data_IF_232185373556
#
_entry.id   IF_232185373556
#
_cell.length_a   1.000
_cell.length_b   1.000
_cell.length_c   1.000
_cell.angle_alpha   90.00
_cell.angle_beta   90.00
_cell.angle_gamma   90.00
#
_symmetry.space_group_name_H-M   'P 1'
#
loop_
_entity.id
_entity.type
_entity.pdbx_description
1 polymer ?
#
# COMPACT_ATOMS: atom_id res chain seq x y z
N UNK A 1 -11.69 23.63 -23.82
CA UNK A 1 -12.27 21.82 -24.11
C UNK A 1 -11.83 21.39 -22.89
N UNK A 2 -13.23 20.66 -22.63
CA UNK A 2 -13.09 19.60 -21.51
C UNK A 2 -12.75 18.13 -22.73
N UNK A 3 -11.58 17.48 -22.48
CA UNK A 3 -11.32 16.06 -23.09
C UNK A 3 -12.12 15.05 -22.55
N UNK A 4 -12.58 14.06 -23.38
CA UNK A 4 -13.32 13.19 -23.35
C UNK A 4 -12.81 11.56 -22.90
N UNK A 5 -11.59 11.92 -22.45
CA UNK A 5 -10.93 10.58 -22.81
C UNK A 5 -9.87 10.52 -21.54
N UNK A 6 -10.03 11.01 -20.52
CA UNK A 6 -9.62 10.43 -19.25
C UNK A 6 -10.74 9.61 -18.77
N UNK A 7 -10.13 8.38 -19.57
CA UNK A 7 -10.53 7.22 -19.17
C UNK A 7 -9.68 6.64 -17.96
N UNK A 8 -10.34 6.32 -16.67
CA UNK A 8 -9.88 5.67 -15.23
C UNK A 8 -8.90 4.77 -15.59
N UNK A 9 -7.35 4.85 -14.93
CA UNK A 9 -6.07 4.04 -15.33
C UNK A 9 -6.97 2.55 -14.88
N UNK A 10 -7.78 2.18 -14.71
CA UNK A 10 -8.92 1.05 -13.49
C UNK A 10 -8.39 0.10 -14.79
N UNK A 11 -8.47 -0.04 -15.67
CA UNK A 11 -7.90 -0.78 -17.33
C UNK A 11 -5.86 -1.88 -16.03
N UNK A 12 -5.21 -0.83 -15.86
CA UNK A 12 -3.69 -1.14 -15.25
C UNK A 12 -4.04 -1.67 -13.71
N UNK A 13 -5.03 -1.14 -13.21
CA UNK A 13 -5.28 -1.25 -11.78
C UNK A 13 -5.31 -2.40 -11.99
N UNK A 14 -6.85 -3.05 -12.58
CA UNK A 14 -7.55 -4.26 -12.67
C UNK A 14 -6.62 -5.72 -13.02
N UNK A 15 -5.42 -4.67 -14.30
CA UNK A 15 -4.42 -6.15 -14.39
C UNK A 15 -3.16 -6.17 -13.45
N UNK A 16 -3.05 -4.86 -12.65
CA UNK A 16 -2.47 -5.25 -11.69
C UNK A 16 -2.47 -6.00 -10.19
N UNK A 17 -4.16 -5.44 -10.06
CA UNK A 17 -4.74 -6.15 -8.94
C UNK A 17 -4.99 -7.96 -9.25
N UNK A 18 -5.65 -8.32 -10.49
CA UNK A 18 -5.38 -9.47 -10.53
C UNK A 18 -4.11 -10.58 -10.74
N UNK A 19 -3.42 -9.56 -11.43
CA UNK A 19 -1.96 -10.51 -11.72
C UNK A 19 -1.08 -10.96 -10.80
N UNK A 20 -0.66 -9.46 -10.51
CA UNK A 20 0.61 -8.86 -10.00
C UNK A 20 0.41 -9.81 -7.86
N UNK A 21 -1.07 -9.09 -8.14
CA UNK A 21 -1.41 -8.68 -6.28
C UNK A 21 -2.35 -9.75 -6.05
N UNK A 22 -2.97 -10.85 -6.59
CA UNK A 22 -4.27 -11.51 -6.70
C UNK A 22 -5.18 -11.57 -6.01
N UNK A 23 -6.08 -10.85 -6.50
CA UNK A 23 -7.14 -10.06 -5.91
C UNK A 23 -8.33 -11.16 -5.90
N UNK A 24 -8.93 -11.71 -5.79
CA UNK A 24 -9.92 -12.93 -6.05
C UNK A 24 -11.19 -12.28 -6.69
N UNK A 25 -12.04 -12.92 -7.93
CA UNK A 25 -12.74 -12.50 -8.62
C UNK A 25 -13.92 -11.68 -8.01
N UNK A 26 -13.93 -12.34 -6.99
CA UNK A 26 -15.20 -11.17 -5.89
C UNK A 26 -14.64 -9.85 -5.64
N UNK A 27 -13.87 -9.44 -5.51
CA UNK A 27 -13.11 -8.21 -5.33
C UNK A 27 -12.78 -7.23 -6.77
N UNK A 28 -12.61 -8.20 -7.74
CA UNK A 28 -12.34 -7.71 -9.16
C UNK A 28 -13.31 -7.49 -9.87
N UNK A 29 -14.19 -8.07 -9.53
CA UNK A 29 -16.20 -7.98 -9.84
C UNK A 29 -16.68 -6.68 -9.63
N UNK A 30 -16.33 -6.27 -8.69
CA UNK A 30 -16.75 -4.50 -7.94
C UNK A 30 -16.25 -3.84 -8.77
N UNK A 31 -14.59 -3.31 -9.03
CA UNK A 31 -13.97 -2.49 -10.00
C UNK A 31 -14.49 -2.57 -11.53
N UNK A 32 -14.92 -4.25 -11.91
CA UNK A 32 -15.52 -4.00 -13.10
C UNK A 32 -16.96 -3.24 -13.57
N UNK A 33 -17.58 -3.81 -12.14
CA UNK A 33 -18.91 -2.93 -12.03
C UNK A 33 -18.82 -1.44 -11.92
N UNK A 34 -17.92 -0.64 -11.55
CA UNK A 34 -17.88 0.59 -11.51
C UNK A 34 -17.78 1.41 -12.53
N UNK A 35 -18.74 2.16 -12.93
CA UNK A 35 -18.75 2.71 -14.25
C UNK A 35 -18.90 4.04 -14.06
N UNK A 36 -18.88 4.58 -12.67
CA UNK A 36 -19.10 5.99 -12.20
C UNK A 36 -18.25 7.14 -12.47
N UNK A 37 -16.58 6.42 -12.16
CA UNK A 37 -15.41 6.84 -12.37
C UNK A 37 -15.08 7.94 -11.40
N UNK A 38 -13.26 8.54 -11.44
CA UNK A 38 -13.12 9.02 -10.11
C UNK A 38 -12.88 10.33 -9.68
N UNK A 39 -13.87 10.94 -10.47
CA UNK A 39 -14.48 12.41 -10.12
C UNK A 39 -15.69 12.55 -9.10
N UNK A 40 -15.53 13.78 -8.53
CA UNK A 40 -16.68 14.20 -7.36
C UNK A 40 -18.17 13.56 -8.33
N UNK A 41 -18.24 14.63 -9.51
CA UNK A 41 -18.95 14.14 -10.53
C UNK A 41 -19.23 12.56 -11.16
N UNK A 42 -20.16 11.98 -11.04
CA UNK A 42 -20.13 10.83 -11.81
C UNK A 42 -20.27 10.98 -13.22
N UNK A 43 -19.70 9.83 -13.91
CA UNK A 43 -20.25 9.81 -15.54
C UNK A 43 -21.65 9.77 -15.47
N UNK A 44 -22.46 10.80 -16.52
CA UNK A 44 -23.59 10.76 -16.73
C UNK A 44 -24.16 9.69 -17.07
N UNK A 45 -23.83 8.60 -17.80
CA UNK A 45 -24.25 7.22 -18.63
C UNK A 45 -23.61 6.02 -16.96
N UNK A 46 -24.10 6.16 -15.94
CA UNK A 46 -23.43 5.35 -14.51
C UNK A 46 -24.98 5.28 -13.93
N UNK A 47 -25.52 4.44 -13.37
CA UNK A 47 -26.34 4.46 -12.64
C UNK A 47 -25.74 3.98 -10.88
N UNK A 48 -24.27 3.87 -10.75
CA UNK A 48 -23.96 3.24 -9.66
C UNK A 48 -24.47 4.32 -8.29
N UNK A 49 -24.85 3.78 -7.25
CA UNK A 49 -25.08 4.62 -5.88
C UNK A 49 -23.71 5.33 -5.60
N UNK A 50 -23.93 6.21 -4.98
CA UNK A 50 -22.74 7.09 -4.35
C UNK A 50 -21.96 6.31 -3.80
N UNK A 51 -22.36 5.36 -2.80
CA UNK A 51 -21.80 4.67 -1.58
C UNK A 51 -20.95 3.36 -2.24
N UNK A 52 -21.42 3.23 -3.72
CA UNK A 52 -20.72 1.80 -4.52
C UNK A 52 -19.63 2.85 -5.72
N UNK A 53 -19.46 3.83 -5.24
CA UNK A 53 -18.47 4.54 -6.24
C UNK A 53 -17.19 4.05 -5.78
N UNK A 54 -16.46 2.91 -6.17
CA UNK A 54 -15.25 2.15 -5.90
C UNK A 54 -14.03 3.20 -6.18
N UNK A 55 -14.28 3.68 -7.70
CA UNK A 55 -13.17 4.29 -8.44
C UNK A 55 -12.81 5.91 -7.28
N UNK A 56 -14.34 6.45 -7.57
CA UNK A 56 -14.12 7.95 -6.52
C UNK A 56 -13.73 7.64 -5.00
N UNK A 57 -14.09 6.71 -4.42
CA UNK A 57 -13.23 6.31 -3.27
C UNK A 57 -11.81 6.35 -2.93
N UNK A 58 -11.72 5.25 -4.09
CA UNK A 58 -9.89 5.18 -3.65
C UNK A 58 -9.43 6.55 -4.37
N UNK A 59 -9.54 7.39 -5.74
CA UNK A 59 -9.04 8.18 -6.25
C UNK A 59 -9.13 9.43 -4.38
N UNK A 60 -10.04 9.48 -4.07
CA UNK A 60 -10.60 10.80 -2.59
C UNK A 60 -9.33 10.40 -2.14
N UNK A 61 -9.51 8.99 -1.22
CA UNK A 61 -8.58 8.75 -0.54
C UNK A 61 -7.42 8.94 -0.35
N UNK A 62 -7.02 8.77 -1.53
CA UNK A 62 -5.35 9.58 -2.05
C UNK A 62 -5.17 10.52 -2.59
N UNK A 63 -5.83 10.87 -3.19
CA UNK A 63 -6.15 13.00 -3.15
C UNK A 63 -5.54 13.42 -2.06
N UNK A 64 -6.77 13.35 -1.03
CA UNK A 64 -6.78 13.76 0.45
C UNK A 64 -5.58 13.01 1.37
N UNK A 65 -4.96 12.33 0.79
CA UNK A 65 -4.04 11.66 1.80
C UNK A 65 -2.83 12.31 1.31
N UNK A 66 -2.33 12.61 -0.13
CA UNK A 66 -1.34 12.74 -0.65
C UNK A 66 -0.96 14.85 -1.65
N UNK A 67 -2.12 15.25 -1.08
CA UNK A 67 -2.04 16.83 -1.41
C UNK A 67 -2.41 17.59 0.19
N UNK A 68 -1.86 18.41 -0.73
CA UNK A 68 -1.76 19.89 0.23
C UNK A 68 -1.84 19.62 1.63
N UNK A 69 -2.83 20.12 2.91
CA UNK A 69 -2.12 19.82 4.28
C UNK A 69 -2.31 19.04 5.05
N UNK A 70 -3.03 18.30 4.32
CA UNK A 70 -3.11 16.89 4.96
C UNK A 70 -1.85 15.53 4.50
N UNK A 71 -0.91 16.04 3.88
CA UNK A 71 0.18 15.50 3.60
C UNK A 71 1.47 15.52 5.01
N UNK A 72 1.42 16.87 5.52
CA UNK A 72 2.32 17.59 5.66
C UNK A 72 2.46 16.37 7.08
N UNK A 73 1.09 16.09 8.36
CA UNK A 73 1.65 15.11 8.84
C UNK A 73 1.77 13.68 8.98
N UNK A 74 2.18 12.94 7.85
CA UNK A 74 2.38 12.35 6.68
C UNK A 74 3.71 11.89 7.29
N UNK A 75 4.72 13.19 6.14
CA UNK A 75 5.71 13.45 5.96
C UNK A 75 6.56 14.08 7.14
N UNK A 76 5.96 14.42 8.21
CA UNK A 76 6.72 14.95 9.58
C UNK A 76 6.94 13.42 10.19
N UNK A 77 5.61 12.64 9.83
CA UNK A 77 6.52 11.52 11.24
C UNK A 77 7.34 10.83 10.27
N UNK A 78 7.30 10.39 9.32
CA UNK A 78 8.37 10.03 8.05
C UNK A 78 9.44 10.28 8.58
N UNK A 79 9.48 11.93 8.66
CA UNK A 79 11.22 12.26 8.54
C UNK A 79 11.66 11.96 9.90
N UNK A 80 10.49 12.07 11.25
CA UNK A 80 10.81 12.04 12.46
C UNK A 80 11.31 10.32 12.88
N UNK A 81 10.54 9.48 12.07
CA UNK A 81 11.25 7.86 11.83
C UNK A 81 12.73 7.73 11.16
N UNK A 82 12.66 8.50 10.32
CA UNK A 82 14.03 8.25 9.65
C UNK A 82 14.72 8.69 10.46
N UNK A 83 14.80 10.18 11.06
CA UNK A 83 15.84 10.60 12.10
C UNK A 83 16.31 9.47 13.01
N UNK A 84 15.27 9.14 14.01
CA UNK A 84 15.37 8.33 14.78
C UNK A 84 15.96 6.73 14.54
N UNK A 85 15.48 6.53 13.39
CA UNK A 85 16.14 4.58 12.67
C UNK A 85 17.79 5.15 12.31
N UNK A 86 17.89 6.05 11.75
CA UNK A 86 19.50 6.47 11.08
C UNK A 86 20.55 6.61 12.46
N UNK A 87 19.77 7.05 13.57
CA UNK A 87 20.49 7.49 15.09
C UNK A 87 20.74 6.26 15.81
N UNK A 88 19.37 5.32 15.56
CA UNK A 88 19.56 3.89 16.54
C UNK A 88 20.37 2.96 15.59
N UNK A 89 21.08 2.66 14.31
CA UNK A 89 22.23 2.36 13.46
C UNK A 89 23.02 2.50 14.47
N UNK A 90 24.17 1.37 14.25
CA UNK A 90 25.25 1.33 14.78
C UNK A 90 26.24 2.03 13.73
N UNK A 91 26.03 3.33 13.36
CA UNK A 91 26.89 4.22 12.08
C UNK A 91 27.59 4.43 14.00
N UNK A 92 28.96 4.45 13.84
CA UNK A 92 30.39 5.62 14.60
C UNK A 92 30.37 6.50 14.37
N UNK A 93 31.16 7.72 15.08
CA UNK A 93 31.89 8.40 14.77
C UNK A 93 33.07 8.35 13.41
N UNK A 94 33.60 7.26 13.63
CA UNK A 94 34.78 6.89 12.64
C UNK A 94 33.71 6.15 10.86
N UNK A 95 34.64 5.56 10.44
CA UNK A 95 34.00 5.18 8.95
C UNK A 95 33.85 4.15 9.20
N UNK A 96 32.44 3.82 8.90
CA UNK A 96 31.86 2.56 8.91
C UNK A 96 31.90 1.68 7.49
N UNK A 97 32.11 0.80 7.24
CA UNK A 97 31.92 -0.09 5.74
C UNK A 97 30.55 -0.72 5.71
N UNK A 98 29.89 -0.42 5.33
CA UNK A 98 28.13 -0.77 4.74
C UNK A 98 28.57 -1.61 3.76
N UNK A 99 28.40 -3.28 3.99
CA UNK A 99 28.97 -4.28 2.38
C UNK A 99 27.82 -4.29 1.53
N UNK A 100 26.89 -3.55 1.68
CA UNK A 100 25.36 -3.49 0.92
C UNK A 100 24.78 -2.46 1.02
N UNK A 101 25.06 -1.02 0.28
CA UNK A 101 24.42 0.03 0.57
C UNK A 101 23.06 0.16 0.27
N UNK A 102 22.39 -0.35 -0.40
CA UNK A 102 21.22 -0.83 -1.56
C UNK A 102 20.22 -1.41 -0.46
N UNK A 103 20.78 -2.20 0.22
CA UNK A 103 19.67 -3.00 1.34
C UNK A 103 19.87 -2.21 2.70
N UNK A 104 21.01 -1.86 3.03
CA UNK A 104 20.68 -0.88 4.16
C UNK A 104 19.91 0.25 3.75
N UNK A 105 19.87 0.58 2.98
CA UNK A 105 18.51 1.81 2.32
C UNK A 105 17.35 1.53 2.38
N UNK A 106 17.33 0.28 1.32
CA UNK A 106 15.87 -0.43 1.55
C UNK A 106 15.20 -1.07 3.06
N UNK A 107 16.00 -1.62 3.71
CA UNK A 107 15.52 -1.64 5.01
C UNK A 107 15.52 -0.72 5.83
N UNK A 108 15.89 0.47 5.82
CA UNK A 108 15.61 1.38 6.96
C UNK A 108 14.35 2.59 6.12
N UNK A 109 14.41 3.03 5.35
CA UNK A 109 13.59 3.54 4.11
C UNK A 109 12.15 2.88 4.20
N UNK A 110 12.35 1.45 4.12
CA UNK A 110 11.24 0.85 3.67
C UNK A 110 10.64 0.52 4.69
N UNK A 111 11.36 0.22 6.18
CA UNK A 111 10.78 -0.21 7.51
C UNK A 111 10.07 1.36 7.43
N UNK A 112 10.34 2.27 7.79
CA UNK A 112 9.89 4.12 8.00
C UNK A 112 8.76 4.24 6.97
N UNK A 113 8.57 4.04 6.28
CA UNK A 113 7.43 4.33 5.15
C UNK A 113 6.32 3.33 5.47
N UNK A 114 6.69 2.41 5.66
CA UNK A 114 5.72 0.57 6.11
C UNK A 114 5.06 1.50 7.91
N UNK A 115 5.82 2.03 8.73
CA UNK A 115 5.73 2.11 9.46
C UNK A 115 4.80 3.67 9.68
N UNK A 116 4.82 4.62 8.70
CA UNK A 116 4.34 5.62 8.91
C UNK A 116 3.01 5.48 8.08
N UNK A 117 2.84 4.50 7.50
CA UNK A 117 1.39 4.27 6.29
C UNK A 117 0.52 3.72 6.69
N UNK A 118 1.48 2.01 7.26
CA UNK A 118 0.54 1.13 7.66
C UNK A 118 0.46 1.13 9.15
N UNK A 119 1.17 1.64 10.20
CA UNK A 119 1.61 1.94 11.72
C UNK A 119 2.51 0.77 11.86
N UNK A 120 3.08 0.76 12.93
CA UNK A 120 3.97 0.21 13.80
C UNK A 120 3.26 -1.02 13.53
N UNK A 121 2.37 -1.54 14.28
CA UNK A 121 1.89 -2.94 14.82
C UNK A 121 1.98 -3.75 13.67
N UNK A 122 2.01 -3.61 11.89
CA UNK A 122 2.16 -4.24 11.11
C UNK A 122 3.62 -4.88 11.09
N UNK A 123 4.41 -4.33 11.37
CA UNK A 123 6.04 -4.34 11.61
C UNK A 123 6.71 -5.17 12.79
N UNK A 124 5.65 -4.56 14.19
CA UNK A 124 5.96 -5.52 15.67
C UNK A 124 5.28 -7.13 15.11
N UNK A 125 3.92 -7.79 14.58
CA UNK A 125 3.72 -8.83 14.06
C UNK A 125 4.43 -9.27 13.26
N UNK A 126 4.55 -8.62 12.03
CA UNK A 126 5.49 -9.21 10.82
C UNK A 126 6.96 -8.73 11.47
N UNK A 127 7.97 -8.89 11.62
CA UNK A 127 9.34 -7.88 11.63
C UNK A 127 9.94 -8.16 9.94
N UNK A 128 10.28 -9.59 9.60
CA UNK A 128 10.51 -9.63 8.57
C UNK A 128 8.88 -9.31 6.82
N UNK A 129 8.46 -8.74 7.34
CA UNK A 129 7.20 -7.87 6.10
C UNK A 129 7.99 -7.27 5.30
N UNK A 130 9.06 -6.43 6.08
CA UNK A 130 9.91 -5.86 4.49
C UNK A 130 10.61 -6.70 3.87
N UNK A 131 11.40 -7.42 4.54
CA UNK A 131 12.00 -8.85 3.53
C UNK A 131 11.37 -9.59 2.56
N UNK A 132 10.10 -9.73 3.17
CA UNK A 132 9.38 -10.68 2.46
C UNK A 132 8.74 -9.55 0.98
N UNK A 133 8.47 -8.58 1.70
CA UNK A 133 7.68 -7.72 0.37
C UNK A 133 9.26 -6.88 -0.72
N UNK A 134 10.62 -7.25 -0.63
CA UNK A 134 11.61 -7.17 -0.97
C UNK A 134 11.99 -8.66 -2.11
N UNK A 135 11.43 -9.77 -1.47
CA UNK A 135 11.90 -10.99 -2.60
C UNK A 135 10.74 -11.15 -2.92
N UNK A 136 9.31 -10.46 -2.90
CA UNK A 136 7.95 -10.67 -3.65
C UNK A 136 8.38 -9.57 -4.79
N UNK A 137 8.83 -8.12 -4.66
CA UNK A 137 9.25 -7.07 -5.82
C UNK A 137 10.15 -8.32 -6.58
N UNK A 138 11.04 -9.17 -6.15
CA UNK A 138 11.79 -9.46 -6.79
C UNK A 138 10.85 -10.49 -8.51
N UNK A 139 9.85 -10.79 -7.76
CA UNK A 139 8.85 -11.78 -8.37
C UNK A 139 8.17 -11.01 -9.64
N UNK A 140 7.83 -10.17 -9.24
CA UNK A 140 6.88 -9.40 -10.07
C UNK A 140 6.93 -9.29 -11.73
N UNK A 141 7.97 -9.81 -12.13
CA UNK A 141 8.04 -9.55 -13.68
C UNK A 141 7.74 -10.72 -14.05
N UNK A 142 7.71 -12.22 -13.08
CA UNK A 142 7.37 -13.27 -13.31
C UNK A 142 5.95 -13.29 -13.41
N UNK A 143 5.10 -12.68 -12.51
CA UNK A 143 3.82 -12.89 -12.04
C UNK A 143 3.22 -11.78 -12.92
N UNK A 144 3.43 -10.48 -13.40
CA UNK A 144 3.61 -10.16 -14.39
C UNK A 144 3.13 -10.31 -16.21
N UNK A 145 3.82 -11.80 -16.16
CA UNK A 145 3.43 -12.75 -17.31
C UNK A 145 2.35 -13.76 -16.90
N UNK A 146 2.10 -13.66 -15.95
CA UNK A 146 0.99 -14.72 -15.88
C UNK A 146 1.36 -15.91 -15.66
N UNK A 147 2.87 -16.12 -15.00
CA UNK A 147 3.14 -17.65 -14.84
C UNK A 147 2.15 -18.25 -13.63
N UNK A 148 2.08 -19.53 -14.41
CA UNK A 148 0.99 -20.32 -13.00
C UNK A 148 2.01 -21.01 -12.29
N UNK A 149 1.33 -21.12 -11.38
CA UNK A 149 1.63 -21.50 -9.51
C UNK A 149 3.15 -22.68 -9.50
N UNK A 150 2.38 -23.56 -10.27
CA UNK A 150 3.05 -25.12 -10.85
C UNK A 150 4.58 -24.42 -11.07
N UNK A 151 4.79 -23.80 -11.78
CA UNK A 151 5.96 -23.15 -12.59
C UNK A 151 6.76 -22.42 -11.32
N UNK A 152 6.43 -21.81 -11.44
CA UNK A 152 6.77 -20.74 -10.47
C UNK A 152 5.86 -20.51 -8.37
N UNK A 153 5.84 -21.82 -7.93
CA UNK A 153 5.62 -21.82 -6.63
C UNK A 153 6.39 -21.06 -5.69
N UNK A 154 7.29 -20.54 -5.62
CA UNK A 154 7.68 -19.72 -4.75
C UNK A 154 6.98 -18.00 -4.80
N UNK A 155 6.97 -17.75 -6.37
CA UNK A 155 6.56 -16.80 -6.22
C UNK A 155 5.05 -16.17 -5.79
N UNK A 156 4.46 -16.95 -6.20
CA UNK A 156 2.88 -17.55 -5.19
C UNK A 156 3.18 -17.59 -4.28
N UNK A 157 3.56 -18.64 -3.42
CA UNK A 157 3.75 -18.66 -2.03
C UNK A 157 4.31 -17.48 -0.98
N UNK A 158 5.30 -16.33 -1.63
CA UNK A 158 5.48 -14.92 -1.48
C UNK A 158 4.32 -14.22 -1.28
N UNK A 159 3.78 -14.03 -2.41
CA UNK A 159 2.15 -13.06 -2.71
C UNK A 159 1.07 -13.87 -1.28
N UNK A 160 0.79 -14.91 -1.52
CA UNK A 160 0.25 -16.13 -0.35
C UNK A 160 0.56 -15.78 1.31
N UNK A 161 1.75 -15.59 1.27
CA UNK A 161 2.51 -15.04 2.66
C UNK A 161 2.66 -13.68 2.79
N UNK A 162 2.46 -12.77 2.16
CA UNK A 162 2.00 -11.46 2.23
C UNK A 162 0.66 -11.15 2.76
N UNK A 163 -0.59 -11.66 2.17
CA UNK A 163 -1.80 -11.69 2.18
C UNK A 163 -2.00 -12.17 3.70
N UNK A 164 -1.35 -13.19 4.01
CA UNK A 164 -2.18 -13.79 5.53
C UNK A 164 -1.38 -12.93 6.51
N UNK A 165 -0.65 -12.24 5.85
CA UNK A 165 0.56 -11.02 7.11
C UNK A 165 -0.50 -9.94 6.89
N UNK A 166 -1.23 -9.30 6.06
CA UNK A 166 -1.87 -8.63 6.04
C UNK A 166 -3.27 -8.58 6.72
N UNK A 167 -3.90 -9.79 6.66
CA UNK A 167 -5.00 -10.27 7.27
C UNK A 167 -4.77 -10.53 8.99
N UNK A 168 -4.06 -11.36 9.33
CA UNK A 168 -3.58 -11.32 10.78
C UNK A 168 -3.63 -9.69 11.38
N UNK A 169 -2.76 -8.73 10.34
CA UNK A 169 -2.32 -7.33 10.82
C UNK A 169 -4.16 -6.43 10.75
N UNK A 170 -5.31 -7.04 9.47
CA UNK A 170 -6.32 -6.34 9.89
C UNK A 170 -7.13 -7.24 11.07
N UNK A 171 -6.91 -8.17 11.62
CA UNK A 171 -7.75 -9.32 12.27
C UNK A 171 -7.13 -8.42 13.76
N UNK A 172 -5.99 -7.77 13.87
CA UNK A 172 -5.43 -7.71 15.21
C UNK A 172 -5.95 -6.03 15.21
N UNK A 173 -5.68 -5.50 14.26
CA UNK A 173 -6.19 -3.90 14.44
C UNK A 173 -7.60 -3.17 14.25
N UNK A 174 -8.35 -3.80 13.94
CA UNK A 174 -9.63 -3.92 14.02
C UNK A 174 -10.44 -4.24 15.48
N UNK A 175 -9.57 -5.04 16.40
CA UNK A 175 -9.81 -5.23 17.97
C UNK A 175 -9.17 -4.61 18.42
N UNK A 176 -7.89 -3.76 18.21
CA UNK A 176 -7.13 -2.84 19.13
C UNK A 176 -7.11 -1.57 18.95
N UNK A 177 -7.56 -1.29 18.01
CA UNK A 177 -7.93 0.29 17.58
C UNK A 177 -8.68 0.98 18.91
N UNK A 178 -8.43 2.04 18.99
CA UNK A 178 -9.38 3.27 19.33
C UNK A 178 -8.97 4.78 19.22
N UNK A 179 -10.35 5.48 18.83
CA UNK A 179 -9.77 6.61 18.39
C UNK A 179 -8.98 8.03 18.95
N UNK A 180 -9.27 7.29 20.20
CA UNK A 180 -8.07 8.21 21.61
C UNK A 180 -6.86 7.78 20.84
N UNK A 181 -6.24 7.34 20.07
CA UNK A 181 -5.24 6.24 19.64
C UNK A 181 -4.42 7.54 18.38
N UNK A 182 -5.63 7.95 17.95
CA UNK A 182 -4.88 8.82 16.40
C UNK A 182 -4.56 10.09 17.48
N UNK A 183 -3.21 10.58 16.56
CA UNK A 183 -2.65 12.25 16.63
C UNK A 183 -3.84 13.29 16.54
N UNK A 184 -2.90 14.35 17.13
CA UNK A 184 -3.66 15.58 17.04
C UNK A 184 -4.21 16.10 15.59
N UNK A 185 -3.23 15.99 14.58
CA UNK A 185 -3.04 15.90 13.53
C UNK A 185 -4.40 15.28 13.07
N UNK A 186 -5.15 14.39 13.49
CA UNK A 186 -6.05 13.30 12.26
C UNK A 186 -5.58 12.28 11.71
N UNK A 187 -4.18 12.07 11.52
CA UNK A 187 -3.52 11.18 10.57
C UNK A 187 -3.07 9.81 10.99
N UNK A 188 -1.66 10.15 11.98
CA UNK A 188 -0.87 8.94 12.48
C UNK A 188 -1.91 8.36 13.56
N UNK A 189 -1.92 6.99 14.18
CA UNK A 189 -2.19 6.26 14.97
C UNK A 189 -1.27 4.91 15.02
N UNK A 190 -0.62 4.06 16.42
CA UNK A 190 0.26 3.01 16.28
C UNK A 190 -0.14 1.68 15.28
N UNK A 191 -1.36 1.66 15.29
CA UNK A 191 -2.01 0.79 14.85
C UNK A 191 -2.53 0.36 13.62
N UNK A 192 -3.18 1.07 12.88
CA UNK A 192 -3.59 1.34 11.34
C UNK A 192 -2.33 2.40 10.94
N UNK A 193 -1.79 2.99 11.22
CA UNK A 193 -1.01 4.38 10.64
C UNK A 193 -1.86 5.72 10.41
N UNK A 194 -1.42 5.54 8.76
CA UNK A 194 -2.06 6.79 8.42
C UNK A 194 -3.62 6.92 8.15
N UNK A 195 -3.97 7.97 8.02
CA UNK A 195 -5.96 7.93 8.39
C UNK A 195 -6.17 7.28 6.77
N UNK A 196 -5.25 7.34 5.63
CA UNK A 196 -5.54 6.57 4.00
C UNK A 196 -5.80 5.08 4.69
N UNK A 197 -5.10 4.93 5.36
CA UNK A 197 -5.33 2.84 5.97
C UNK A 197 -6.42 2.92 6.69
N UNK A 198 -6.76 4.16 7.44
CA UNK A 198 -8.43 4.30 8.59
C UNK A 198 -9.42 3.89 7.47
N UNK A 199 -9.75 5.12 6.22
CA UNK A 199 -9.93 5.52 5.35
C UNK A 199 -10.63 4.25 4.54
N UNK A 200 -9.03 3.35 4.15
CA UNK A 200 -9.79 2.69 2.97
C UNK A 200 -10.21 1.25 3.80
N UNK A 201 -9.28 1.10 5.16
CA UNK A 201 -10.60 -0.27 5.83
C UNK A 201 -11.96 0.33 6.32
N UNK A 202 -12.30 1.59 6.43
CA UNK A 202 -13.97 1.77 6.43
C UNK A 202 -14.48 1.92 4.85
N UNK A 203 -13.89 2.21 4.16
CA UNK A 203 -14.88 2.54 2.71
C UNK A 203 -14.92 0.80 1.58
N UNK A 204 -13.70 0.17 1.82
CA UNK A 204 -13.58 -0.94 0.76
C UNK A 204 -14.01 -2.39 1.68
N UNK A 205 -14.04 -1.95 3.22
CA UNK A 205 -14.61 -3.34 4.21
C UNK A 205 -16.22 -2.84 4.07
N UNK A 206 -16.81 -1.72 4.14
CA UNK A 206 -18.26 -1.12 4.02
C UNK A 206 -18.78 -1.95 3.24
N UNK A 207 -19.89 -2.52 3.55
CA UNK A 207 -21.45 -3.24 2.76
C UNK A 207 -21.09 -4.65 2.49
N UNK A 208 -19.81 -5.23 2.46
CA UNK A 208 -19.47 -6.32 2.26
C UNK A 208 -18.71 -5.80 0.62
N UNK A 209 -17.94 -5.05 0.46
CA UNK A 209 -17.56 -4.00 -0.93
C UNK A 209 -16.25 -5.08 -1.23
N UNK A 210 -15.48 -5.60 -0.13
CA UNK A 210 -14.41 -6.44 0.06
C UNK A 210 -14.13 -7.13 0.93
N UNK A 211 -14.08 -8.09 0.77
CA UNK A 211 -13.66 -9.58 2.06
C UNK A 211 -12.20 -9.17 1.99
N UNK A 212 -11.61 -9.63 3.32
CA UNK A 212 -10.17 -9.97 4.09
C UNK A 212 -8.98 -10.18 2.94
N UNK A 213 -9.58 -10.79 1.70
CA UNK A 213 -8.81 -11.23 0.94
C UNK A 213 -8.44 -10.02 -0.29
N UNK A 214 -9.76 -9.40 -0.96
CA UNK A 214 -9.62 -8.45 -1.85
C UNK A 214 -8.51 -7.30 -0.79
N UNK A 215 -9.29 -6.73 0.34
CA UNK A 215 -8.28 -6.02 0.96
C UNK A 215 -6.79 -6.41 0.93
N UNK A 216 -6.43 -7.17 1.05
CA UNK A 216 -5.29 -7.20 1.12
C UNK A 216 -4.42 -7.28 -0.22
N UNK A 217 -5.20 -7.87 -1.60
CA UNK A 217 -4.86 -7.86 -2.45
C UNK A 217 -4.12 -6.23 -2.86
N UNK A 218 -5.21 -5.52 -2.69
CA UNK A 218 -5.90 -3.96 -2.68
C UNK A 218 -4.13 -3.28 -1.87
N UNK A 219 -4.15 -3.42 -0.24
CA UNK A 219 -3.43 -3.27 0.06
C UNK A 219 -1.71 -3.47 -0.17
N UNK A 220 -1.65 -4.58 -0.48
CA UNK A 220 -0.50 -5.03 -0.99
C UNK A 220 0.21 -4.34 -2.27
N UNK A 221 -0.87 -4.46 -3.03
CA UNK A 221 -0.60 -2.86 -4.16
C UNK A 221 0.00 -2.06 -4.37
N UNK A 222 -0.55 -1.32 -2.59
CA UNK A 222 -0.21 0.15 -2.60
C UNK A 222 0.82 -0.07 -1.77
N UNK A 223 1.48 -1.09 -0.93
CA UNK A 223 3.13 -0.83 -0.73
C UNK A 223 3.97 -1.05 -1.63
N UNK A 224 3.52 -2.25 -2.72
CA UNK A 224 4.22 -2.42 -3.50
C UNK A 224 4.81 -1.08 -4.08
N UNK A 225 3.64 -0.30 -4.68
CA UNK A 225 4.05 0.86 -5.11
C UNK A 225 5.02 2.22 -4.43
N UNK A 226 4.77 1.99 -2.94
CA UNK A 226 5.72 2.73 -2.12
C UNK A 226 7.21 2.56 -2.44
N UNK A 227 7.20 0.92 -2.00
CA UNK A 227 8.70 0.33 -2.04
C UNK A 227 9.09 0.35 -3.28
N UNK A 228 8.45 0.64 -4.62
CA UNK A 228 9.29 0.35 -5.72
C UNK A 228 9.99 1.75 -5.93
N UNK A 229 9.40 3.02 -5.36
CA UNK A 229 9.81 4.48 -5.62
C UNK A 229 11.33 4.11 -5.14
N UNK A 230 11.81 3.50 -4.17
CA UNK A 230 13.32 2.90 -3.71
C UNK A 230 14.29 2.06 -4.65
N UNK A 231 13.66 1.71 -5.10
CA UNK A 231 14.57 0.65 -6.69
C UNK A 231 14.76 1.39 -7.76
N UNK A 232 13.60 2.64 -7.96
CA UNK A 232 14.25 3.32 -9.35
C UNK A 232 15.47 4.57 -8.96
N UNK A 233 15.34 4.57 -7.59
CA UNK A 233 16.72 6.01 -7.19
C UNK A 233 18.37 5.09 -7.00
N UNK A 234 18.29 3.88 -6.94
CA UNK A 234 19.24 3.09 -7.15
C UNK A 234 20.35 2.81 -8.44
N UNK A 235 19.23 2.92 -9.14
CA UNK A 235 19.99 2.37 -10.93
C UNK A 235 20.20 4.27 -11.09
N UNK A 236 20.00 5.08 -11.27
CA UNK A 236 20.61 6.47 -11.64
C UNK A 236 21.94 7.04 -10.85
N UNK A 237 22.48 6.09 -10.55
CA UNK A 237 23.82 6.26 -9.42
C UNK A 237 24.98 5.74 -10.14
N UNK A 238 25.24 4.88 -11.64
CA UNK A 238 25.65 4.13 -12.33
C UNK A 238 26.31 4.56 -13.46
N UNK A 239 25.93 5.53 -13.66
CA UNK A 239 26.56 6.57 -14.92
C UNK A 239 27.54 7.79 -14.75
#
# INVERSE_FOLDING_TARGET
MKHPSLSSPMSIYLFALKYLFGMPESGLGKYRADTSGPLAKPNSKSQIRSEDRLDFMIHHGFLRSWTGPYLIPTTQRFANLLDSSIRNTCLSEDWVEIPDFSDFIKQVVGRCFIQTLFGPALLHRHPKFVEDMWKFDDAIPWLAWGIPSWIMPKAHSLRSKLHRQLQDWYTYARQNFTEDGVDSHGDGDPIWGSWLMRYRQDVLSKGGSHDDASLAAADLGLIWAYVQELHFQGQTLED
#
